data_IF_138307153101
#
_entry.id   IF_138307153101
#
_cell.length_a   1.000
_cell.length_b   1.000
_cell.length_c   1.000
_cell.angle_alpha   90.00
_cell.angle_beta   90.00
_cell.angle_gamma   90.00
#
_symmetry.space_group_name_H-M   'P 1'
#
loop_
_entity.id
_entity.type
_entity.pdbx_description
1 polymer ?
#
# COMPACT_ATOMS: atom_id res chain seq x y z
N UNK A 1 -31.13 1.82 -4.77
CA UNK A 1 -31.06 0.58 -5.44
C UNK A 1 -31.55 -0.24 -4.73
N UNK A 2 -31.99 -1.70 -5.19
CA UNK A 2 -32.47 -2.80 -4.29
C UNK A 2 -30.85 -4.23 -4.32
N UNK A 3 -31.41 -4.34 -2.30
CA UNK A 3 -30.22 -4.56 -2.32
C UNK A 3 -30.46 -6.15 -2.65
N UNK A 4 -29.06 -7.00 -3.48
CA UNK A 4 -29.32 -8.24 -3.90
C UNK A 4 -29.91 -9.39 -3.14
N UNK A 5 -30.14 -10.52 -3.74
CA UNK A 5 -30.54 -11.55 -2.39
C UNK A 5 -29.26 -12.23 -1.99
N UNK A 6 -28.65 -12.15 -2.96
CA UNK A 6 -26.90 -12.66 -2.83
C UNK A 6 -26.53 -11.99 -1.24
N UNK A 7 -26.43 -10.49 -1.09
CA UNK A 7 -25.88 -10.24 0.34
C UNK A 7 -27.01 -10.38 1.26
N UNK A 8 -28.10 -10.41 1.39
CA UNK A 8 -28.71 -10.68 2.81
C UNK A 8 -28.38 -12.24 2.55
N UNK A 9 -28.12 -13.81 1.91
CA UNK A 9 -27.90 -14.52 2.05
C UNK A 9 -26.72 -14.29 2.80
N UNK A 10 -25.79 -13.51 2.75
CA UNK A 10 -24.63 -13.42 3.20
C UNK A 10 -24.63 -12.95 4.35
N UNK A 11 -25.01 -12.01 4.82
CA UNK A 11 -25.50 -11.64 5.85
C UNK A 11 -26.40 -12.89 7.10
N UNK A 12 -27.32 -13.46 6.42
CA UNK A 12 -28.05 -14.64 7.45
C UNK A 12 -27.16 -15.77 7.66
N UNK A 13 -25.89 -15.96 6.67
CA UNK A 13 -25.19 -17.35 6.81
C UNK A 13 -24.11 -16.51 8.10
N UNK A 14 -23.48 -15.52 7.86
CA UNK A 14 -22.96 -14.74 8.78
C UNK A 14 -23.25 -14.72 10.43
N UNK A 15 -24.66 -14.24 10.54
CA UNK A 15 -25.53 -14.27 11.57
C UNK A 15 -25.52 -15.64 12.13
N UNK A 16 -25.93 -16.65 11.54
CA UNK A 16 -26.22 -18.04 11.97
C UNK A 16 -25.53 -18.73 12.51
N UNK A 17 -24.10 -18.47 11.99
CA UNK A 17 -22.35 -18.69 11.97
C UNK A 17 -21.72 -18.02 13.37
N UNK A 18 -21.99 -16.91 13.53
CA UNK A 18 -21.60 -15.91 14.20
C UNK A 18 -20.49 -15.84 15.54
N UNK A 19 -21.25 -17.23 16.20
CA UNK A 19 -20.24 -17.69 17.54
C UNK A 19 -19.24 -18.72 17.43
N UNK A 20 -19.52 -19.11 15.95
CA UNK A 20 -18.39 -20.12 15.48
C UNK A 20 -17.45 -19.57 14.59
N UNK A 21 -17.44 -18.46 14.01
CA UNK A 21 -16.32 -17.59 13.25
C UNK A 21 -15.78 -16.79 14.67
N UNK A 22 -16.17 -16.46 15.98
CA UNK A 22 -15.55 -15.58 16.93
C UNK A 22 -14.89 -16.61 17.40
N UNK A 23 -15.04 -18.06 17.97
CA UNK A 23 -14.24 -18.70 18.39
C UNK A 23 -12.56 -18.55 17.78
N UNK A 24 -12.63 -18.22 17.00
CA UNK A 24 -10.59 -18.21 16.40
C UNK A 24 -10.45 -19.47 15.45
N UNK A 25 -11.23 -20.26 15.36
CA UNK A 25 -10.86 -21.23 14.28
C UNK A 25 -10.72 -21.11 13.03
N UNK A 26 -12.11 -20.33 12.68
CA UNK A 26 -12.31 -19.62 11.44
C UNK A 26 -11.35 -18.53 11.01
N UNK A 27 -10.49 -18.78 9.52
CA UNK A 27 -9.29 -17.56 9.51
C UNK A 27 -9.82 -16.62 8.66
N UNK A 28 -8.94 -15.76 8.30
CA UNK A 28 -8.83 -14.33 6.99
C UNK A 28 -8.99 -15.22 5.84
N UNK A 29 -8.55 -16.00 5.56
CA UNK A 29 -8.59 -16.91 4.06
C UNK A 29 -10.24 -16.95 3.85
N UNK A 30 -10.47 -17.83 5.12
CA UNK A 30 -11.94 -18.49 4.80
C UNK A 30 -13.17 -17.43 4.76
N UNK A 31 -12.80 -16.59 5.30
CA UNK A 31 -13.77 -15.26 5.65
C UNK A 31 -14.05 -14.40 4.08
N UNK A 32 -12.46 -14.39 3.40
CA UNK A 32 -11.90 -13.59 2.43
C UNK A 32 -12.71 -14.20 0.95
N UNK A 33 -12.94 -15.55 1.40
CA UNK A 33 -13.61 -16.39 0.23
C UNK A 33 -15.08 -16.62 0.07
N UNK A 34 -15.47 -16.77 1.65
CA UNK A 34 -16.74 -16.94 1.41
C UNK A 34 -17.75 -15.70 1.51
N UNK A 35 -17.29 -14.70 2.48
CA UNK A 35 -17.62 -13.47 2.33
C UNK A 35 -17.62 -12.17 1.73
N UNK A 36 -16.56 -12.04 1.62
CA UNK A 36 -15.92 -10.74 1.31
C UNK A 36 -15.57 -10.44 -0.56
N UNK A 37 -15.85 -11.63 -0.80
CA UNK A 37 -15.23 -11.99 -2.67
C UNK A 37 -16.57 -11.50 -3.23
N UNK A 38 -17.81 -12.54 -2.49
CA UNK A 38 -18.68 -12.32 -3.27
C UNK A 38 -19.83 -10.89 -2.85
N UNK A 39 -19.09 -10.35 -1.63
CA UNK A 39 -19.51 -9.17 -1.20
C UNK A 39 -19.14 -7.91 -2.25
N UNK A 40 -17.83 -8.18 -2.79
CA UNK A 40 -17.18 -6.93 -3.62
C UNK A 40 -17.73 -7.36 -5.70
N UNK A 41 -18.03 -8.75 -5.42
CA UNK A 41 -18.60 -9.19 -6.66
C UNK A 41 -19.92 -8.72 -6.82
N UNK A 42 -20.65 -8.57 -5.66
CA UNK A 42 -21.71 -7.96 -6.23
C UNK A 42 -21.94 -6.23 -6.04
N UNK A 43 -20.71 -5.51 -5.62
CA UNK A 43 -20.57 -4.30 -6.24
C UNK A 43 -19.66 -4.20 -7.59
N UNK A 44 -19.93 -4.99 -7.98
CA UNK A 44 -20.00 -5.26 -9.77
C UNK A 44 -17.86 -5.28 -10.17
N UNK A 45 -17.13 -5.26 -8.64
CA UNK A 45 -16.09 -5.96 -9.23
C UNK A 45 -15.81 -7.42 -9.30
N UNK A 46 -14.67 -7.03 -10.59
CA UNK A 46 -13.94 -8.81 -10.58
C UNK A 46 -12.72 -9.33 -10.10
N UNK A 47 -13.19 -9.59 -8.83
CA UNK A 47 -12.67 -10.31 -7.70
C UNK A 47 -11.32 -11.46 -8.31
N UNK A 48 -12.20 -12.46 -8.79
CA UNK A 48 -11.66 -13.53 -9.57
C UNK A 48 -10.93 -13.65 -11.02
N UNK A 49 -10.89 -12.58 -11.61
CA UNK A 49 -10.54 -12.39 -12.58
C UNK A 49 -11.21 -13.36 -13.49
N UNK A 50 -12.85 -13.70 -13.85
CA UNK A 50 -13.20 -14.44 -14.52
C UNK A 50 -13.84 -13.80 -15.89
N UNK A 51 -13.13 -12.53 -15.93
CA UNK A 51 -13.09 -11.76 -17.45
C UNK A 51 -11.36 -11.96 -18.47
N UNK A 52 -10.55 -13.19 -17.60
CA UNK A 52 -9.44 -13.67 -18.01
C UNK A 52 -8.54 -12.87 -18.42
N UNK A 53 -8.68 -11.05 -18.27
CA UNK A 53 -7.53 -10.08 -17.71
C UNK A 53 -6.50 -10.45 -17.48
N UNK A 54 -5.33 -9.74 -18.53
CA UNK A 54 -3.48 -9.89 -17.62
C UNK A 54 -3.35 -9.17 -16.67
N UNK A 55 -2.62 -9.21 -15.87
CA UNK A 55 -2.45 -8.58 -14.86
C UNK A 55 -2.03 -6.95 -14.35
N UNK A 56 -1.86 -6.44 -15.59
CA UNK A 56 -1.59 -4.56 -15.28
C UNK A 56 -3.21 -4.48 -15.27
N UNK A 57 -4.53 -5.10 -16.19
CA UNK A 57 -5.63 -4.62 -16.33
C UNK A 57 -6.65 -5.63 -15.39
N UNK A 58 -6.13 -6.09 -14.34
CA UNK A 58 -7.26 -6.91 -13.70
C UNK A 58 -7.80 -5.63 -12.73
N UNK A 59 -9.50 -5.55 -12.89
CA UNK A 59 -9.79 -4.62 -11.58
C UNK A 59 -9.28 -4.98 -9.82
N UNK A 60 -8.93 -6.06 -9.55
CA UNK A 60 -8.68 -6.98 -8.19
C UNK A 60 -7.33 -7.01 -8.32
N UNK A 61 -6.42 -6.62 -7.50
CA UNK A 61 -5.06 -7.28 -7.16
C UNK A 61 -5.19 -7.74 -5.55
N UNK A 62 -4.68 -9.38 -5.88
CA UNK A 62 -4.60 -9.91 -4.28
C UNK A 62 -3.33 -10.24 -4.01
N UNK A 63 -3.00 -9.96 -2.74
CA UNK A 63 -1.51 -10.08 -2.28
C UNK A 63 -1.30 -11.12 -1.85
N UNK A 64 -1.56 -12.03 -1.26
CA UNK A 64 -1.53 -13.59 -0.92
C UNK A 64 -0.86 -14.61 -2.20
N UNK A 65 -1.07 -13.72 -3.28
CA UNK A 65 -0.40 -14.92 -4.44
C UNK A 65 1.17 -14.15 -4.87
N UNK A 66 1.60 -13.27 -4.04
CA UNK A 66 3.05 -12.88 -4.04
C UNK A 66 4.26 -13.14 -2.67
N UNK A 67 3.46 -13.89 -1.58
CA UNK A 67 4.22 -14.73 -0.67
C UNK A 67 5.21 -14.78 -0.80
N UNK A 68 6.75 -14.68 -0.84
CA UNK A 68 7.63 -15.70 -0.74
C UNK A 68 8.46 -15.30 0.91
N UNK A 69 8.43 -15.79 1.23
CA UNK A 69 8.91 -15.42 2.86
C UNK A 69 8.23 -15.11 4.01
N UNK A 70 7.06 -15.95 3.85
CA UNK A 70 5.73 -15.20 5.28
C UNK A 70 5.90 -14.02 6.08
N UNK A 71 6.11 -12.94 4.97
CA UNK A 71 5.74 -11.64 5.90
C UNK A 71 4.63 -10.81 4.98
N UNK A 72 3.82 -10.83 4.91
CA UNK A 72 2.65 -10.06 4.51
C UNK A 72 3.09 -8.54 4.51
N UNK A 73 3.40 -7.97 3.61
CA UNK A 73 3.68 -6.12 3.58
C UNK A 73 2.85 -5.09 2.82
N UNK A 74 1.75 -5.89 2.20
CA UNK A 74 0.78 -4.88 1.54
C UNK A 74 -0.56 -5.59 1.81
N UNK A 75 -1.59 -4.23 1.55
CA UNK A 75 -3.10 -5.04 1.63
C UNK A 75 -3.98 -5.95 1.04
N UNK A 76 -4.22 -7.06 1.93
CA UNK A 76 -5.13 -7.89 0.97
C UNK A 76 -5.76 -8.14 -0.38
N UNK A 77 -6.54 -6.65 -0.51
CA UNK A 77 -6.77 -6.55 -1.88
C UNK A 77 -6.18 -4.98 -2.18
N UNK A 78 -6.38 -5.23 -3.44
CA UNK A 78 -6.39 -3.62 -4.23
C UNK A 78 -6.80 -3.16 -5.51
N UNK A 79 -8.03 -2.39 -5.43
CA UNK A 79 -9.23 -1.98 -6.18
C UNK A 79 -8.70 -1.23 -7.38
N UNK A 80 -9.02 -1.59 -8.62
CA UNK A 80 -8.13 -0.22 -9.79
C UNK A 80 -9.05 -0.21 -10.77
N UNK A 81 -8.92 0.78 -11.69
CA UNK A 81 -9.76 0.67 -12.65
C UNK A 81 -8.76 1.40 -13.88
N UNK A 82 -8.88 0.42 -15.03
CA UNK A 82 -7.56 0.83 -16.04
C UNK A 82 -6.29 0.96 -15.88
N UNK A 83 -5.87 0.37 -14.54
CA UNK A 83 -4.91 0.01 -13.87
C UNK A 83 -4.29 1.41 -12.56
N UNK A 84 -5.09 2.14 -12.69
CA UNK A 84 -5.02 3.16 -11.73
C UNK A 84 -5.96 2.54 -10.18
N UNK A 85 -4.71 2.51 -9.30
CA UNK A 85 -5.30 2.35 -7.60
C UNK A 85 -6.96 3.65 -7.15
N UNK A 86 -7.57 2.69 -7.19
CA UNK A 86 -8.72 3.68 -6.00
C UNK A 86 -8.81 3.28 -4.60
N UNK A 87 -9.03 2.09 -3.91
CA UNK A 87 -8.62 1.90 -2.50
C UNK A 87 -7.77 0.52 -2.16
N UNK A 88 -7.66 0.20 -1.01
CA UNK A 88 -7.12 -0.63 -0.92
C UNK A 88 -8.57 -1.30 0.42
N UNK A 89 -8.47 -2.84 0.39
CA UNK A 89 -9.11 -3.22 1.58
C UNK A 89 -8.56 -4.21 2.25
N UNK A 90 -7.99 -4.31 3.79
CA UNK A 90 -7.27 -4.96 4.72
C UNK A 90 -9.00 -5.93 4.99
N UNK A 91 -8.67 -7.00 5.05
CA UNK A 91 -9.75 -8.07 5.96
C UNK A 91 -8.94 -8.75 7.45
N UNK A 92 -9.78 -9.16 7.98
CA UNK A 92 -9.05 -9.52 9.49
C UNK A 92 -10.23 -10.43 9.55
N UNK A 93 -10.20 -11.77 10.77
CA UNK A 93 -10.68 -12.77 11.47
C UNK A 93 -11.60 -12.10 12.17
N UNK A 94 -12.95 -12.69 11.83
CA UNK A 94 -14.34 -12.29 12.98
C UNK A 94 -13.71 -11.98 14.58
N UNK A 95 -13.15 -12.96 15.30
CA UNK A 95 -12.23 -12.90 16.35
C UNK A 95 -11.29 -11.47 17.09
N UNK A 96 -11.21 -11.06 15.41
CA UNK A 96 -10.65 -9.37 15.71
C UNK A 96 -11.42 -8.10 15.83
N UNK A 97 -11.43 -7.77 16.81
CA UNK A 97 -11.92 -6.42 17.04
C UNK A 97 -11.55 -4.98 16.60
N UNK A 98 -11.99 -4.45 14.78
CA UNK A 98 -11.55 -3.60 14.23
C UNK A 98 -12.11 -2.71 14.83
N UNK A 99 -12.80 -2.63 15.47
CA UNK A 99 -13.62 -1.12 15.97
C UNK A 99 -12.35 -0.81 17.06
N UNK A 100 -11.70 -1.04 17.98
CA UNK A 100 -10.98 -0.78 19.08
C UNK A 100 -9.08 -1.24 18.41
N UNK A 101 -8.92 -1.94 18.00
CA UNK A 101 -7.72 -2.65 17.64
C UNK A 101 -7.32 -1.49 16.40
N UNK A 102 -6.27 -0.72 17.39
CA UNK A 102 -5.21 0.39 16.48
C UNK A 102 -4.74 -0.34 15.69
N UNK A 103 -3.64 -1.47 15.66
CA UNK A 103 -3.03 -1.90 14.84
C UNK A 103 -3.68 -2.25 13.33
N UNK A 104 -4.59 -3.29 12.99
CA UNK A 104 -5.10 -3.37 11.69
C UNK A 104 -5.41 -1.39 11.05
N UNK A 105 -6.25 -0.91 12.10
CA UNK A 105 -6.05 0.92 11.59
C UNK A 105 -5.29 1.31 10.73
N UNK A 106 -4.08 1.49 11.86
CA UNK A 106 -2.95 2.28 11.47
C UNK A 106 -2.06 1.03 10.22
N UNK A 107 -2.11 0.32 10.18
CA UNK A 107 -1.53 -0.37 8.98
C UNK A 107 -2.25 -0.30 7.73
N UNK A 108 -3.55 -0.49 7.43
CA UNK A 108 -4.43 0.02 6.25
C UNK A 108 -3.70 1.47 5.89
N UNK A 109 -4.33 2.55 7.23
CA UNK A 109 -3.82 4.07 6.88
C UNK A 109 -2.75 4.14 6.16
N UNK A 110 -1.78 3.61 6.41
CA UNK A 110 -0.18 4.06 6.37
C UNK A 110 -0.37 3.33 4.81
N UNK A 111 -0.69 2.41 4.53
CA UNK A 111 -0.74 1.65 2.96
C UNK A 111 -1.51 3.17 2.06
N UNK A 112 -2.96 3.71 2.45
CA UNK A 112 -3.35 4.36 1.77
C UNK A 112 -2.94 5.66 1.64
N UNK A 113 -2.23 6.01 2.77
CA UNK A 113 -1.42 7.37 2.80
C UNK A 113 0.33 7.43 2.13
N UNK A 114 0.48 6.17 1.90
CA UNK A 114 1.84 5.85 1.11
C UNK A 114 1.26 5.65 -0.29
N UNK A 115 0.17 5.56 -0.96
CA UNK A 115 -0.31 4.85 -2.01
C UNK A 115 -1.05 6.62 -2.47
N UNK A 116 -0.92 7.22 -1.74
CA UNK A 116 -1.75 8.74 -2.13
C UNK A 116 -3.30 8.21 -2.21
N UNK A 117 -3.47 7.15 -1.79
CA UNK A 117 -5.10 6.56 -1.66
C UNK A 117 -6.04 7.43 -0.95
N UNK A 118 -6.78 8.17 -1.60
CA UNK A 118 -8.17 9.42 -0.20
C UNK A 118 -8.60 8.12 0.63
N UNK A 119 -8.98 6.82 0.13
CA UNK A 119 -9.77 6.22 1.16
C UNK A 119 -9.11 4.10 0.80
N UNK A 120 -9.58 4.41 2.06
CA UNK A 120 -9.61 2.40 2.29
C UNK A 120 -10.63 1.93 3.30
N UNK A 121 -10.81 0.70 3.48
CA UNK A 121 -11.65 -0.17 3.97
C UNK A 121 -10.72 -1.69 4.60
N UNK A 122 -11.43 -1.49 5.84
CA UNK A 122 -10.37 -2.32 6.69
C UNK A 122 -12.07 -3.33 7.44
N UNK A 123 -12.29 -4.55 7.04
CA UNK A 123 -13.38 -5.24 7.66
C UNK A 123 -12.94 -6.72 7.73
N UNK A 124 -13.86 -6.85 8.54
CA UNK A 124 -14.08 -8.83 9.37
C UNK A 124 -15.62 -9.08 8.68
N UNK A 125 -16.26 -8.68 7.90
CA UNK A 125 -17.45 -8.67 7.19
C UNK A 125 -18.23 -8.65 8.53
N UNK A 126 -18.42 -8.77 9.85
CA UNK A 126 -19.06 -8.01 10.98
C UNK A 126 -18.79 -6.66 11.14
N UNK A 127 -18.00 -6.47 10.91
CA UNK A 127 -18.03 -4.68 10.91
C UNK A 127 -16.61 -4.30 9.80
N UNK A 128 -17.19 -2.59 9.16
CA UNK A 128 -17.00 -2.62 7.83
C UNK A 128 -17.05 -0.61 8.21
N UNK A 129 -15.09 -0.89 8.12
CA UNK A 129 -14.65 0.55 8.46
C UNK A 129 -13.88 0.93 7.68
N UNK A 130 -14.37 2.27 6.46
CA UNK A 130 -13.80 3.64 5.87
C UNK A 130 -12.92 4.38 6.66
N UNK A 131 -11.64 4.46 5.92
CA UNK A 131 -10.51 5.13 6.68
C UNK A 131 -10.27 6.94 5.30
N UNK A 132 -10.08 7.91 6.11
CA UNK A 132 -9.61 9.27 5.34
C UNK A 132 -7.81 8.57 5.10
N UNK A 133 -7.16 8.36 4.37
CA UNK A 133 -6.51 8.05 4.12
C UNK A 133 -5.28 9.31 3.89
N UNK A 134 -5.69 10.20 4.00
CA UNK A 134 -4.75 11.59 3.49
C UNK A 134 -4.34 12.12 4.50
N UNK A 135 -4.68 11.86 5.86
CA UNK A 135 -4.21 12.24 7.24
C UNK A 135 -2.76 11.33 7.30
N UNK A 136 -1.94 11.86 7.33
CA UNK A 136 -0.64 11.04 8.28
C UNK A 136 -0.79 10.27 9.23
N UNK A 137 -0.58 8.67 9.12
CA UNK A 137 -0.81 7.83 10.25
C UNK A 137 0.17 8.19 11.09
N UNK A 138 -0.70 8.36 13.00
CA UNK A 138 0.72 7.89 13.89
C UNK A 138 0.34 6.94 14.75
N UNK A 139 1.41 6.02 14.99
CA UNK A 139 1.34 4.84 15.81
C UNK A 139 0.80 4.77 17.24
N UNK A 140 0.22 6.24 17.73
CA UNK A 140 -0.56 6.74 18.66
C UNK A 140 -2.24 6.99 18.50
N UNK A 141 -2.33 6.71 17.03
CA UNK A 141 -3.40 7.39 16.74
C UNK A 141 -4.62 6.28 17.23
N UNK A 142 -5.81 6.44 17.78
CA UNK A 142 -6.98 5.47 17.97
C UNK A 142 -7.64 4.99 17.24
N UNK A 143 -8.06 3.88 16.60
CA UNK A 143 -8.88 3.06 16.03
C UNK A 143 -9.65 3.98 15.25
N UNK A 144 -10.35 5.04 15.58
CA UNK A 144 -11.23 5.66 15.27
C UNK A 144 -11.00 6.99 14.77
N UNK A 145 -9.56 7.02 14.70
CA UNK A 145 -9.15 8.40 14.02
C UNK A 145 -8.99 8.74 12.76
N UNK A 146 -9.84 9.25 11.80
CA UNK A 146 -9.93 9.31 10.70
C UNK A 146 -10.54 8.17 9.67
N UNK A 147 -11.65 7.73 10.58
CA UNK A 147 -12.72 6.66 10.23
C UNK A 147 -13.75 7.51 10.35
N UNK A 148 -14.23 7.22 8.91
CA UNK A 148 -15.33 8.64 8.52
C UNK A 148 -16.46 7.47 8.19
N UNK A 149 -16.33 6.19 8.30
CA UNK A 149 -17.82 5.54 7.83
C UNK A 149 -17.68 4.15 8.80
N UNK A 150 -18.41 3.75 9.75
CA UNK A 150 -18.45 2.30 10.31
C UNK A 150 -19.71 1.99 10.42
N UNK A 151 -19.76 0.60 9.81
CA UNK A 151 -21.01 -0.01 9.72
C UNK A 151 -21.09 -1.36 10.86
N UNK A 152 -22.04 -2.60 10.77
CA UNK A 152 -22.05 -3.03 11.39
C UNK A 152 -22.98 -4.29 10.06
N UNK A 153 -22.45 -5.51 10.25
CA UNK A 153 -23.59 -6.65 8.60
C UNK A 153 -24.56 -6.63 9.43
N UNK A 154 -25.13 -6.18 10.54
CA UNK A 154 -26.58 -5.73 10.65
C UNK A 154 -27.04 -4.56 10.38
N UNK A 155 -26.46 -3.05 9.28
CA UNK A 155 -26.57 -1.78 8.92
C UNK A 155 -26.63 -2.11 7.41
N UNK A 156 -26.26 -3.50 6.72
CA UNK A 156 -25.78 -3.52 5.82
C UNK A 156 -26.80 -3.40 4.44
N UNK A 157 -28.29 -3.90 5.28
CA UNK A 157 -29.32 -4.08 3.88
C UNK A 157 -29.91 -2.61 3.97
N UNK A 158 -29.56 -1.70 5.41
CA UNK A 158 -30.05 -0.33 5.19
C UNK A 158 -29.35 0.92 4.67
N UNK A 159 -27.79 0.06 4.52
CA UNK A 159 -26.73 1.01 4.17
C UNK A 159 -26.35 0.92 2.94
N UNK A 160 -26.93 -0.72 2.13
CA UNK A 160 -26.41 -0.50 1.04
C UNK A 160 -26.38 0.44 -0.10
N UNK A 161 -27.21 1.22 -0.15
CA UNK A 161 -27.26 2.70 -1.20
C UNK A 161 -26.24 3.15 -1.04
N UNK A 162 -25.72 3.05 0.04
CA UNK A 162 -24.67 4.44 0.57
C UNK A 162 -23.13 3.43 -0.04
N UNK A 163 -23.47 2.16 0.54
CA UNK A 163 -22.03 1.49 0.38
C UNK A 163 -22.02 1.31 -1.17
N UNK A 164 -22.51 1.24 -2.12
CA UNK A 164 -22.77 1.11 -3.66
C UNK A 164 -22.33 1.97 -4.23
N UNK A 165 -23.18 3.87 -3.81
CA UNK A 165 -22.63 4.45 -4.34
C UNK A 165 -20.94 5.02 -3.90
N UNK A 166 -20.58 4.76 -3.34
CA UNK A 166 -19.24 5.12 -2.93
C UNK A 166 -18.06 3.70 -3.20
N UNK A 167 -18.53 2.74 -3.12
CA UNK A 167 -17.31 1.45 -3.49
C UNK A 167 -17.81 0.52 -4.67
N UNK A 168 -18.95 0.39 -4.93
CA UNK A 168 -18.83 -0.27 -6.78
C UNK A 168 -18.44 0.45 -7.90
N UNK A 169 -18.13 -0.31 -8.34
CA UNK A 169 -17.31 -0.53 -9.91
C UNK A 169 -17.89 0.68 -10.39
N UNK A 170 -19.27 0.63 -10.98
CA UNK A 170 -19.91 1.86 -11.65
C UNK A 170 -19.86 2.85 -11.12
N UNK A 171 -20.46 3.14 -9.52
CA UNK A 171 -20.41 4.43 -9.24
C UNK A 171 -18.71 5.08 -9.33
N UNK A 172 -18.05 4.67 -9.07
CA UNK A 172 -16.54 5.22 -9.29
C UNK A 172 -16.36 5.92 -10.84
N UNK A 173 -16.22 4.70 -11.59
CA UNK A 173 -16.65 5.82 -12.90
C UNK A 173 -17.47 6.41 -13.08
N UNK A 174 -19.12 6.42 -12.60
CA UNK A 174 -19.20 7.93 -12.68
C UNK A 174 -19.10 9.10 -11.30
N UNK A 175 -18.08 9.37 -11.07
CA UNK A 175 -17.44 9.83 -10.24
C UNK A 175 -17.72 10.01 -8.98
N UNK A 176 -18.80 9.07 -8.23
CA UNK A 176 -19.31 9.13 -6.98
C UNK A 176 -18.61 9.34 -6.06
N UNK A 177 -17.54 8.70 -5.88
CA UNK A 177 -16.35 8.01 -4.96
C UNK A 177 -15.48 9.80 -4.73
N UNK A 178 -15.01 10.34 -6.02
CA UNK A 178 -14.38 11.25 -5.86
C UNK A 178 -15.15 12.99 -4.89
N UNK A 179 -16.37 12.34 -5.60
CA UNK A 179 -17.30 13.50 -4.93
C UNK A 179 -17.42 13.27 -3.10
N UNK A 180 -17.71 12.01 -2.90
CA UNK A 180 -17.53 11.71 -1.34
C UNK A 180 -16.27 11.82 -1.04
N UNK A 181 -14.93 11.71 -1.50
CA UNK A 181 -13.75 11.86 -1.18
C UNK A 181 -13.77 13.90 -0.45
N UNK A 182 -14.36 14.69 -1.88
CA UNK A 182 -14.54 15.91 -1.74
C UNK A 182 -15.44 16.42 -0.36
N UNK A 183 -16.26 15.96 -0.42
CA UNK A 183 -17.60 16.64 0.23
C UNK A 183 -16.81 16.12 1.91
N UNK A 184 -15.83 15.12 2.38
CA UNK A 184 -15.62 14.25 3.35
C UNK A 184 -13.99 15.57 3.83
N UNK A 185 -13.57 16.50 3.06
CA UNK A 185 -12.24 17.34 3.36
C UNK A 185 -12.38 18.17 4.62
N UNK A 186 -11.60 17.76 5.35
CA UNK A 186 -11.81 18.48 6.60
C UNK A 186 -10.86 19.53 6.83
N UNK A 187 -11.03 20.81 6.42
CA UNK A 187 -10.21 22.27 6.33
C UNK A 187 -9.08 22.33 7.23
N UNK A 188 -8.52 21.46 8.02
CA UNK A 188 -6.57 21.33 8.60
C UNK A 188 -6.53 19.94 8.52
N UNK A 189 -5.38 19.63 8.13
CA UNK A 189 -4.64 18.35 8.44
C UNK A 189 -4.30 18.00 7.25
N UNK A 190 -4.07 18.16 6.08
CA UNK A 190 -3.32 17.56 5.00
C UNK A 190 -1.81 18.04 4.96
N UNK A 191 -1.27 17.64 5.39
CA UNK A 191 0.16 17.55 5.10
C UNK A 191 0.43 17.03 4.05
N UNK A 192 0.74 17.47 2.39
CA UNK A 192 0.69 16.91 1.08
C UNK A 192 1.59 15.16 1.57
N UNK A 193 1.76 14.31 0.99
CA UNK A 193 2.30 13.13 1.43
C UNK A 193 3.63 13.76 0.85
N UNK A 194 4.02 14.61 -0.13
CA UNK A 194 4.67 14.93 -1.02
C UNK A 194 6.20 15.98 0.46
N UNK A 195 5.03 16.80 0.93
CA UNK A 195 5.98 17.75 1.93
C UNK A 195 6.29 17.14 3.31
N UNK A 196 5.67 16.14 3.44
CA UNK A 196 5.90 14.62 4.51
C UNK A 196 7.03 13.95 3.94
N UNK A 197 7.22 13.41 2.82
CA UNK A 197 8.27 12.86 2.49
C UNK A 197 9.06 13.54 1.82
N UNK A 198 9.45 14.66 2.05
CA UNK A 198 10.62 15.48 1.77
C UNK A 198 11.29 15.63 3.41
N UNK A 199 10.32 15.80 4.33
CA UNK A 199 10.75 15.79 5.67
C UNK A 199 11.51 14.61 6.38
N UNK A 200 11.07 13.45 5.64
CA UNK A 200 11.52 12.25 5.82
C UNK A 200 13.13 12.15 5.36
N UNK A 201 12.92 12.66 3.97
CA UNK A 201 14.71 12.56 3.08
C UNK A 201 15.70 13.16 4.20
N UNK A 202 15.14 14.22 4.73
CA UNK A 202 15.71 15.47 5.29
C UNK A 202 16.10 14.83 6.12
N UNK A 203 15.22 14.35 6.96
CA UNK A 203 15.81 13.42 8.65
C UNK A 203 16.48 12.13 7.94
N UNK A 204 16.45 11.66 6.87
CA UNK A 204 17.11 10.52 6.51
C UNK A 204 18.77 11.30 6.30
N UNK A 205 19.10 12.13 5.69
CA UNK A 205 20.27 12.48 4.98
C UNK A 205 21.03 13.54 6.53
N UNK A 206 20.61 13.58 7.13
CA UNK A 206 20.66 14.24 9.12
C UNK A 206 21.48 12.93 9.78
N UNK A 207 20.72 11.79 9.57
CA UNK A 207 21.00 10.52 9.97
C UNK A 207 22.13 10.62 9.39
N UNK A 208 22.35 9.96 7.91
CA UNK A 208 23.32 9.13 7.49
C UNK A 208 24.40 10.18 7.75
N UNK A 209 24.56 11.48 7.65
CA UNK A 209 25.09 12.55 7.63
C UNK A 209 26.08 12.52 9.10
N UNK A 210 25.73 12.13 10.24
CA UNK A 210 25.77 12.15 11.39
C UNK A 210 26.63 10.71 11.55
N UNK A 211 26.17 9.75 10.96
CA UNK A 211 26.92 8.46 11.12
C UNK A 211 27.80 7.84 10.30
N UNK A 212 28.42 8.10 8.81
CA UNK A 212 28.75 8.48 8.21
C UNK A 212 30.25 9.35 8.72
N UNK A 213 30.07 10.72 8.82
CA UNK A 213 31.37 11.61 9.36
C UNK A 213 32.09 11.05 10.53
N UNK A 214 30.60 10.44 11.68
CA UNK A 214 31.52 9.99 12.86
C UNK A 214 32.81 8.87 12.19
N UNK A 215 32.35 8.09 11.28
CA UNK A 215 33.11 6.45 11.05
C UNK A 215 33.87 6.64 10.07
N UNK A 216 34.17 8.20 9.30
CA UNK A 216 35.04 8.32 8.01
C UNK A 216 35.50 9.83 8.27
N UNK A 217 36.18 10.13 9.18
CA UNK A 217 36.72 11.64 9.28
C UNK A 217 37.40 12.12 8.72
N UNK A 218 38.12 11.30 7.54
CA UNK A 218 38.70 12.10 6.36
C UNK A 218 38.43 11.91 5.04
N UNK A 219 36.84 12.09 5.42
CA UNK A 219 35.87 12.95 4.54
C UNK A 219 35.89 14.07 4.10
N UNK A 220 35.83 14.67 2.75
CA UNK A 220 35.30 16.55 3.22
C UNK A 220 34.01 16.82 3.00
N UNK A 221 33.44 17.55 3.14
CA UNK A 221 31.60 17.63 3.19
C UNK A 221 31.40 17.73 1.89
N UNK A 222 31.99 18.25 1.51
CA UNK A 222 31.34 17.37 -0.47
C UNK A 222 31.50 15.56 -0.68
N UNK A 223 32.30 14.86 -0.47
CA UNK A 223 32.66 13.69 -0.50
C UNK A 223 31.24 13.13 0.33
N UNK A 224 31.21 13.70 1.35
CA UNK A 224 30.18 12.98 2.11
C UNK A 224 28.58 13.40 1.83
N UNK A 225 28.64 14.55 1.43
CA UNK A 225 27.05 15.50 0.60
C UNK A 225 26.90 14.32 -0.78
N UNK A 226 27.77 13.92 -1.08
CA UNK A 226 27.66 12.89 -2.38
C UNK A 226 27.27 11.70 -1.73
N UNK A 227 28.32 11.17 -0.75
CA UNK A 227 27.85 9.75 -0.65
C UNK A 227 26.52 9.60 0.13
N UNK A 228 25.72 10.41 0.39
CA UNK A 228 24.50 10.68 1.29
C UNK A 228 24.03 10.61 0.31
N UNK A 229 23.76 11.69 -0.73
CA UNK A 229 23.12 11.68 -1.72
C UNK A 229 22.70 10.22 -2.55
N UNK A 230 23.57 9.63 -3.02
CA UNK A 230 23.66 8.89 -3.59
C UNK A 230 23.57 7.39 -3.01
N UNK A 231 23.18 7.14 -2.13
CA UNK A 231 22.80 6.24 -0.79
C UNK A 231 21.33 5.93 -0.80
N UNK A 232 20.47 7.54 -0.92
CA UNK A 232 19.16 7.86 -0.78
C UNK A 232 18.67 7.80 -2.12
N UNK A 233 19.59 8.54 -3.08
CA UNK A 233 19.03 7.97 -4.79
C UNK A 233 18.78 6.51 -5.26
N UNK A 234 19.73 5.83 -4.51
CA UNK A 234 19.66 3.99 -4.80
C UNK A 234 18.46 3.84 -4.05
N UNK A 235 18.22 4.05 -3.00
CA UNK A 235 17.35 3.36 -2.13
C UNK A 235 16.01 4.05 -3.01
N UNK A 236 15.59 5.23 -3.13
CA UNK A 236 14.30 5.79 -4.01
C UNK A 236 14.35 5.17 -5.49
N UNK A 237 14.86 4.91 -5.79
CA UNK A 237 15.33 4.06 -7.19
C UNK A 237 14.88 2.87 -6.92
N UNK A 238 15.52 2.06 -6.11
CA UNK A 238 14.84 0.55 -6.17
C UNK A 238 13.33 0.84 -5.91
N UNK A 239 12.82 1.63 -4.48
CA UNK A 239 11.81 1.79 -4.54
C UNK A 239 10.37 2.09 -5.30
N UNK A 240 10.92 2.70 -6.10
CA UNK A 240 10.37 3.37 -7.48
C UNK A 240 9.98 2.12 -8.40
N UNK A 241 11.01 1.14 -8.50
CA UNK A 241 11.01 -0.03 -9.10
C UNK A 241 10.18 -1.18 -8.64
N UNK A 242 10.15 -1.34 -7.13
CA UNK A 242 8.66 -2.10 -6.28
C UNK A 242 7.54 -2.08 -6.61
N UNK A 243 7.47 -0.03 -6.99
CA UNK A 243 5.75 0.07 -6.89
C UNK A 243 5.50 0.00 -8.23
N UNK A 244 6.72 -0.07 -9.43
CA UNK A 244 6.19 0.08 -10.63
C UNK A 244 5.93 -1.63 -11.18
N UNK A 245 6.16 -2.69 -10.31
CA UNK A 245 6.21 -3.84 -9.94
C UNK A 245 7.68 -4.55 -11.07
N UNK A 246 8.44 -3.67 -11.33
CA UNK A 246 9.93 -4.32 -11.75
C UNK A 246 11.18 -5.05 -11.65
N UNK A 247 11.05 -4.45 -9.76
CA UNK A 247 11.36 -5.42 -8.83
C UNK A 247 10.08 -6.20 -8.15
N UNK A 248 10.44 -6.95 -7.08
CA UNK A 248 9.94 -7.69 -6.34
C UNK A 248 9.24 -6.94 -5.17
N UNK A 249 8.17 -6.89 -4.31
CA UNK A 249 7.75 -5.74 -3.94
C UNK A 249 8.45 -5.81 -2.46
N UNK A 250 8.60 -5.25 -1.77
CA UNK A 250 9.01 -5.39 0.14
C UNK A 250 10.25 -5.60 0.09
N UNK A 251 10.93 -6.19 -1.00
CA UNK A 251 12.33 -6.25 -1.19
C UNK A 251 13.67 -5.69 -0.83
N UNK A 252 13.60 -4.45 -0.48
CA UNK A 252 14.22 -3.06 0.82
C UNK A 252 13.92 -3.28 1.84
N UNK A 253 12.17 -3.91 1.93
CA UNK A 253 11.70 -3.80 3.52
C UNK A 253 12.07 -5.21 4.08
N UNK A 254 12.71 -6.12 3.15
CA UNK A 254 12.84 -7.22 3.86
C UNK A 254 14.41 -7.68 4.52
N UNK A 255 14.99 -6.00 3.91
CA UNK A 255 16.59 -5.92 4.79
C UNK A 255 16.88 -5.54 5.92
N UNK A 256 15.50 -5.48 6.50
CA UNK A 256 15.06 -4.55 8.20
C UNK A 256 15.04 -6.25 8.93
N UNK A 257 14.80 -7.15 8.33
CA UNK A 257 14.56 -9.00 8.92
C UNK A 257 15.77 -9.44 9.13
N UNK A 258 16.76 -8.82 9.76
CA UNK A 258 18.12 -9.59 10.25
C UNK A 258 19.35 -8.34 10.40
N UNK A 259 20.47 -9.27 10.93
CA UNK A 259 22.03 -8.37 10.98
C UNK A 259 22.80 -8.13 9.36
N UNK A 260 23.37 -6.73 9.13
CA UNK A 260 24.08 -6.73 8.52
C UNK A 260 23.83 -6.06 7.70
N UNK A 261 22.24 -4.97 7.96
CA UNK A 261 21.34 -4.47 6.74
C UNK A 261 22.31 -3.51 5.91
N UNK A 262 23.19 -3.12 6.29
CA UNK A 262 24.03 -1.89 5.25
C UNK A 262 24.96 -3.15 4.10
N UNK A 263 25.47 -3.84 5.05
CA UNK A 263 26.21 -5.04 3.77
C UNK A 263 24.98 -5.73 2.77
N UNK A 264 24.18 -5.74 3.24
CA UNK A 264 23.00 -6.77 2.15
C UNK A 264 22.01 -5.53 1.24
N UNK A 265 21.66 -4.57 1.76
CA UNK A 265 21.91 -3.24 0.78
C UNK A 265 22.85 -2.84 -0.15
N UNK A 266 24.28 -2.89 -0.04
CA UNK A 266 25.34 -3.21 -1.01
C UNK A 266 25.13 -4.17 -2.07
N UNK A 267 24.90 -5.48 -1.59
CA UNK A 267 24.49 -6.50 -2.48
C UNK A 267 23.37 -6.20 -3.18
N UNK A 268 22.37 -5.67 -3.00
CA UNK A 268 20.93 -5.52 -3.86
C UNK A 268 21.86 -3.93 -4.70
N UNK A 269 22.17 -3.04 -4.47
CA UNK A 269 22.84 -2.23 -5.03
C UNK A 269 23.90 -2.62 -6.20
N UNK A 270 24.66 -3.82 -5.95
CA UNK A 270 25.48 -4.02 -7.03
C UNK A 270 24.75 -5.12 -8.04
N UNK A 271 23.30 -5.85 -7.56
CA UNK A 271 22.62 -6.63 -8.21
C UNK A 271 21.51 -5.85 -9.33
N UNK A 272 21.31 -4.00 -8.89
CA UNK A 272 20.84 -3.35 -9.80
C UNK A 272 21.51 -2.47 -10.59
N UNK A 273 22.84 -2.88 -10.23
CA UNK A 273 24.27 -2.11 -11.16
C UNK A 273 24.02 -2.95 -12.14
N UNK A 274 24.17 -4.08 -12.28
CA UNK A 274 23.80 -5.48 -13.40
C UNK A 274 22.61 -5.59 -14.24
N UNK A 275 21.52 -5.29 -13.59
CA UNK A 275 20.39 -4.70 -14.18
C UNK A 275 19.90 -3.94 -14.87
N UNK A 276 20.32 -2.53 -14.60
CA UNK A 276 19.91 -1.41 -14.82
C UNK A 276 21.09 -0.58 -15.55
N UNK A 277 22.14 -0.64 -15.05
CA UNK A 277 23.37 -0.06 -15.35
C UNK A 277 23.40 1.69 -15.65
N UNK A 278 22.92 1.95 -15.26
CA UNK A 278 22.43 3.44 -15.17
C UNK A 278 23.47 4.51 -14.72
N UNK A 279 24.69 4.03 -14.09
CA UNK A 279 25.69 4.95 -13.67
C UNK A 279 25.01 5.00 -11.94
N UNK A 280 23.93 5.35 -11.38
CA UNK A 280 23.47 5.30 -10.49
C UNK A 280 23.94 4.27 -9.25
N UNK A 281 24.45 3.22 -9.64
CA UNK A 281 24.47 1.78 -9.13
C UNK A 281 26.14 1.91 -9.23
N UNK A 282 27.02 2.16 -9.70
CA UNK A 282 28.31 2.04 -10.08
C UNK A 282 29.21 2.51 -8.49
N UNK A 283 30.22 1.81 -8.47
CA UNK A 283 30.82 1.72 -7.21
C UNK A 283 31.97 1.83 -7.57
N UNK A 284 32.87 2.39 -8.58
CA UNK A 284 34.02 3.07 -9.32
C UNK A 284 34.09 4.19 -10.01
N UNK A 285 34.74 5.33 -9.99
CA UNK A 285 34.75 6.19 -11.13
C UNK A 285 34.60 5.78 -12.38
N UNK A 286 33.32 5.98 -13.39
CA UNK A 286 33.88 6.11 -14.60
C UNK A 286 34.87 6.34 -15.27
N UNK A 287 35.63 5.95 -15.75
CA UNK A 287 36.80 6.37 -16.69
C UNK A 287 36.36 6.80 -17.92
N UNK A 288 35.42 7.93 -18.34
CA UNK A 288 35.20 8.40 -19.35
C UNK A 288 36.31 8.29 -20.63
N UNK A 289 35.78 6.72 -21.55
CA UNK A 289 36.50 6.49 -22.57
C UNK A 289 35.67 7.55 -23.35
N UNK A 290 36.49 8.83 -23.86
CA UNK A 290 36.34 9.97 -24.67
C UNK A 290 36.40 8.67 -25.83
N UNK A 291 35.93 7.94 -26.81
CA UNK A 291 36.05 7.70 -28.08
C UNK A 291 36.33 8.62 -28.80
N UNK A 292 37.03 8.72 -28.94
CA UNK A 292 37.81 10.03 -30.28
C UNK A 292 36.76 9.50 -31.78
N UNK A 293 35.75 9.68 -32.12
CA UNK A 293 35.54 9.04 -33.15
C UNK A 293 34.40 10.05 -33.76
N UNK A 294 34.41 11.38 -33.45
CA UNK A 294 33.62 12.21 -34.63
C UNK A 294 34.95 13.34 -34.57
N UNK A 295 35.24 12.63 -36.01
CA UNK A 295 35.70 13.85 -37.26
C UNK A 295 34.85 14.06 -38.26
N UNK A 296 34.00 15.16 -38.64
CA UNK A 296 33.87 15.64 -39.68
C UNK A 296 35.13 16.03 -40.26
N UNK A 297 36.19 15.66 -41.64
CA UNK A 297 36.36 16.11 -42.27
C UNK A 297 36.06 16.57 -43.23
N UNK A 298 36.28 17.98 -44.17
CA UNK A 298 35.40 18.48 -44.92
C UNK A 298 35.70 17.69 -45.78
#
# INVERSE_FOLDING_TARGET
MTVPDSIKKLIETFDYNLETYKKGSYNETQLRREFIDPFFEDLGWDITNKQGYAEAYKDVIHEDAIKIGGITKAPDYCFRIGGVRKFFLEAKKPAVNIREDIHPAYQLRRYGWSAKLPLSILTDFEEFSVYDCRVKPSKIDKASHSRILYLKYTDYIDKWDEITNIFSREAILRGSFDKYVESKKTKKGTAEVDTAFLQEIERWRELLARNIALRNSNLTQRELNFAIQKTIDRIIFLRICEDRGIEDYGRLMALQNGANVYKRLFQLFRKADDKYNSGLFHFKKEKIVLTSTILPQA
#
